data_IF_432489930003
#
_entry.id   IF_432489930003
#
_cell.length_a   1.000
_cell.length_b   1.000
_cell.length_c   1.000
_cell.angle_alpha   90.00
_cell.angle_beta   90.00
_cell.angle_gamma   90.00
#
_symmetry.space_group_name_H-M   'P 1'
#
loop_
_entity.id
_entity.type
_entity.pdbx_description
1 polymer ?
#
# COMPACT_ATOMS: atom_id res chain seq x y z
N UNK A 1 -12.04 -55.60 -21.41
CA UNK A 1 -10.38 -55.11 -21.33
C UNK A 1 -10.88 -54.38 -22.30
N UNK A 2 -12.11 -53.88 -22.91
CA UNK A 2 -12.02 -52.20 -23.13
C UNK A 2 -12.13 -51.18 -22.37
N UNK A 3 -13.10 -51.70 -21.27
CA UNK A 3 -13.68 -50.78 -20.11
C UNK A 3 -12.44 -50.32 -19.32
N UNK A 4 -11.67 -50.97 -18.83
CA UNK A 4 -10.19 -50.87 -18.34
C UNK A 4 -9.03 -50.19 -18.70
N UNK A 5 -8.96 -50.24 -20.26
CA UNK A 5 -8.51 -48.70 -20.92
C UNK A 5 -9.24 -47.29 -20.78
N UNK A 6 -10.60 -47.16 -20.65
CA UNK A 6 -10.99 -46.52 -20.73
C UNK A 6 -10.73 -45.56 -19.26
N UNK A 7 -10.82 -45.63 -18.16
CA UNK A 7 -10.65 -45.29 -16.79
C UNK A 7 -9.28 -45.19 -16.32
N UNK A 8 -8.40 -45.21 -17.08
CA UNK A 8 -7.10 -45.26 -17.23
C UNK A 8 -6.62 -43.76 -17.77
N UNK A 9 -7.57 -43.77 -19.43
CA UNK A 9 -7.49 -42.34 -20.27
C UNK A 9 -8.08 -41.25 -19.08
N UNK A 10 -8.92 -41.57 -18.72
CA UNK A 10 -9.84 -41.06 -17.81
C UNK A 10 -9.08 -40.35 -16.38
N UNK A 11 -8.71 -41.05 -15.62
CA UNK A 11 -7.91 -40.86 -14.66
C UNK A 11 -6.77 -40.03 -15.53
N UNK A 12 -5.86 -40.56 -16.03
CA UNK A 12 -4.90 -39.45 -16.74
C UNK A 12 -5.33 -37.89 -17.20
N UNK A 13 -6.50 -37.82 -17.47
CA UNK A 13 -6.81 -36.64 -18.23
C UNK A 13 -7.28 -35.94 -17.17
N UNK A 14 -8.05 -36.33 -15.99
CA UNK A 14 -8.35 -35.99 -14.54
C UNK A 14 -7.15 -35.47 -13.85
N UNK A 15 -5.97 -36.09 -13.88
CA UNK A 15 -4.71 -36.12 -13.12
C UNK A 15 -4.08 -34.84 -13.67
N UNK A 16 -3.79 -35.01 -14.91
CA UNK A 16 -3.12 -33.61 -15.78
C UNK A 16 -3.67 -32.58 -15.46
N UNK A 17 -5.33 -32.20 -15.06
CA UNK A 17 -6.22 -31.57 -15.69
C UNK A 17 -5.62 -30.51 -13.96
N UNK A 18 -5.99 -31.43 -12.69
CA UNK A 18 -6.14 -30.89 -11.60
C UNK A 18 -4.61 -30.38 -11.62
N UNK A 19 -3.45 -31.49 -11.58
CA UNK A 19 -1.96 -30.68 -11.92
C UNK A 19 -1.76 -29.52 -12.55
N UNK A 20 -2.29 -29.25 -13.81
CA UNK A 20 -2.69 -27.87 -14.33
C UNK A 20 -3.47 -26.73 -13.90
N UNK A 21 -4.19 -26.54 -13.54
CA UNK A 21 -5.09 -25.92 -12.42
C UNK A 21 -4.54 -25.74 -10.70
N UNK A 22 -3.53 -26.81 -10.36
CA UNK A 22 -2.51 -26.19 -9.04
C UNK A 22 -1.60 -25.95 -9.69
N UNK A 23 -0.73 -25.96 -10.40
CA UNK A 23 0.47 -25.03 -11.61
C UNK A 23 -0.41 -23.08 -11.34
N UNK A 24 -1.30 -23.46 -12.14
CA UNK A 24 -1.70 -22.41 -12.52
C UNK A 24 -1.94 -21.26 -11.18
N UNK A 25 -2.61 -21.91 -10.19
CA UNK A 25 -3.01 -21.01 -8.98
C UNK A 25 -1.73 -21.02 -8.10
N UNK A 26 -0.63 -21.90 -8.30
CA UNK A 26 0.34 -21.78 -7.62
C UNK A 26 1.53 -20.45 -7.95
N UNK A 27 1.26 -20.39 -9.59
CA UNK A 27 1.72 -19.41 -10.32
C UNK A 27 1.15 -18.26 -10.03
N UNK A 28 -0.55 -17.68 -10.44
CA UNK A 28 -0.85 -16.95 -9.48
C UNK A 28 -0.65 -16.18 -8.05
N UNK A 29 -0.77 -17.18 -7.17
CA UNK A 29 -0.06 -16.89 -5.83
C UNK A 29 1.61 -16.35 -5.84
N UNK A 30 2.29 -16.74 -6.33
CA UNK A 30 3.57 -16.36 -7.02
C UNK A 30 3.71 -15.07 -7.62
N UNK A 31 3.11 -14.75 -8.57
CA UNK A 31 2.59 -13.33 -9.43
C UNK A 31 2.15 -12.69 -8.14
N UNK A 32 1.25 -13.10 -7.40
CA UNK A 32 0.89 -11.58 -6.40
C UNK A 32 1.50 -11.19 -5.56
N UNK A 33 2.61 -12.53 -4.73
CA UNK A 33 3.05 -12.64 -4.06
C UNK A 33 4.62 -11.36 -3.82
N UNK A 34 5.24 -11.44 -5.39
CA UNK A 34 5.76 -11.06 -6.36
C UNK A 34 5.72 -9.58 -6.86
N UNK A 35 4.75 -9.21 -7.59
CA UNK A 35 4.03 -8.05 -7.47
C UNK A 35 4.75 -6.98 -7.12
N UNK A 36 4.50 -6.69 -5.97
CA UNK A 36 5.57 -5.08 -4.83
C UNK A 36 7.11 -5.70 -4.99
N UNK A 37 7.43 -6.62 -4.60
CA UNK A 37 8.91 -6.74 -4.74
C UNK A 37 9.46 -6.56 -6.61
N UNK A 38 8.90 -6.68 -7.83
CA UNK A 38 9.17 -6.89 -8.53
C UNK A 38 8.58 -5.64 -9.22
N UNK A 39 7.41 -4.87 -8.74
CA UNK A 39 6.91 -3.28 -9.32
C UNK A 39 7.90 -2.44 -8.54
N UNK A 40 8.05 -2.70 -7.43
CA UNK A 40 8.99 -1.52 -6.91
C UNK A 40 11.00 -1.23 -7.00
N UNK A 41 11.37 -3.00 -7.40
CA UNK A 41 12.10 -2.91 -7.61
C UNK A 41 13.02 -2.80 -9.19
N UNK A 42 12.12 -3.55 -9.92
CA UNK A 42 12.36 -3.43 -11.55
C UNK A 42 11.31 -2.68 -12.12
N UNK A 43 10.27 -2.41 -11.74
CA UNK A 43 9.32 -1.36 -12.57
C UNK A 43 9.47 0.07 -12.44
N UNK A 44 10.06 0.05 -11.30
CA UNK A 44 10.09 1.49 -10.83
C UNK A 44 12.06 1.81 -10.77
N UNK A 45 12.38 2.72 -11.42
CA UNK A 45 13.81 2.77 -11.84
C UNK A 45 14.01 4.44 -11.37
N UNK A 46 15.29 4.66 -11.94
CA UNK A 46 16.00 6.27 -11.79
C UNK A 46 15.63 7.14 -12.72
N UNK A 47 15.62 5.97 -13.82
CA UNK A 47 14.74 6.21 -15.01
C UNK A 47 13.32 6.91 -15.63
N UNK A 48 12.86 7.11 -14.18
CA UNK A 48 11.17 7.40 -13.76
C UNK A 48 10.80 8.82 -14.97
N UNK A 49 10.16 9.25 -15.86
CA UNK A 49 9.84 9.90 -16.68
C UNK A 49 8.24 10.93 -16.38
N UNK A 50 8.38 11.87 -15.92
CA UNK A 50 6.46 12.33 -15.97
C UNK A 50 6.55 12.64 -17.39
N UNK A 51 5.37 12.21 -17.97
CA UNK A 51 4.53 11.95 -18.78
C UNK A 51 3.68 13.03 -18.94
N UNK A 52 2.95 13.83 -17.76
CA UNK A 52 2.09 14.58 -17.81
C UNK A 52 2.43 15.04 -15.99
N UNK A 53 2.03 16.67 -16.14
CA UNK A 53 1.96 16.95 -15.03
C UNK A 53 0.37 17.52 -14.99
N UNK A 54 -0.41 17.01 -13.36
CA UNK A 54 -1.45 18.00 -13.60
C UNK A 54 -1.49 19.28 -13.10
N UNK A 55 -2.16 20.22 -12.83
CA UNK A 55 -2.57 21.59 -12.35
C UNK A 55 -2.58 20.78 -10.59
N UNK A 56 -2.06 21.32 -10.06
CA UNK A 56 -2.04 21.33 -8.49
C UNK A 56 -3.63 21.30 -7.73
N UNK A 57 -4.30 20.51 -7.42
CA UNK A 57 -5.58 20.54 -6.94
C UNK A 57 -5.32 20.93 -5.50
N UNK A 58 -6.74 22.13 -5.00
CA UNK A 58 -6.97 22.55 -4.16
C UNK A 58 -8.06 21.95 -3.47
N UNK A 59 -7.59 20.92 -2.30
CA UNK A 59 -8.82 20.11 -1.81
C UNK A 59 -9.74 21.12 -0.93
N UNK A 60 -8.46 21.48 0.39
CA UNK A 60 -9.26 23.07 1.35
C UNK A 60 -8.36 24.26 0.99
N UNK A 61 -8.54 25.29 1.86
CA UNK A 61 -7.63 26.07 1.97
C UNK A 61 -6.34 26.02 2.59
N UNK A 62 -6.18 24.89 3.02
CA UNK A 62 -4.92 24.55 3.47
C UNK A 62 -3.95 23.34 2.62
N UNK A 63 -4.95 22.63 2.33
CA UNK A 63 -4.74 21.15 1.81
C UNK A 63 -4.96 20.92 0.19
N UNK A 64 -3.94 20.99 -0.52
CA UNK A 64 -3.39 20.47 -1.79
C UNK A 64 -3.04 19.07 -2.33
N UNK A 65 -2.84 18.72 -3.03
CA UNK A 65 -2.61 17.51 -3.88
C UNK A 65 -2.32 17.82 -5.09
N UNK A 66 -0.54 16.97 -5.35
CA UNK A 66 0.12 17.41 -7.06
C UNK A 66 0.59 16.12 -7.14
N UNK A 67 0.26 15.86 -8.56
CA UNK A 67 0.28 14.56 -9.04
C UNK A 67 0.84 14.53 -10.46
N UNK A 68 1.26 13.70 -11.06
CA UNK A 68 2.35 13.37 -12.27
C UNK A 68 1.76 12.00 -12.68
N UNK A 69 1.12 11.83 -13.74
CA UNK A 69 1.42 10.76 -14.79
C UNK A 69 2.92 10.66 -15.21
N UNK A 70 3.66 9.02 -14.51
CA UNK A 70 4.83 8.98 -14.53
C UNK A 70 4.95 7.44 -15.14
N UNK A 71 6.13 7.56 -15.93
CA UNK A 71 6.28 6.16 -16.91
C UNK A 71 7.25 5.07 -15.46
N UNK A 72 7.33 4.20 -15.94
CA UNK A 72 8.33 3.26 -14.92
C UNK A 72 9.71 3.44 -15.16
N UNK A 73 10.26 3.61 -16.39
CA UNK A 73 11.23 3.99 -17.14
C UNK A 73 11.94 3.09 -18.11
N UNK A 74 12.86 3.27 -18.90
CA UNK A 74 12.97 3.01 -20.27
C UNK A 74 13.71 1.35 -20.47
N UNK A 75 14.63 0.76 -19.37
CA UNK A 75 15.34 0.02 -19.58
C UNK A 75 14.54 -0.89 -19.72
N UNK A 76 13.39 -1.54 -20.02
CA UNK A 76 12.61 -2.66 -20.94
C UNK A 76 11.35 -2.43 -21.17
N UNK A 77 11.24 -3.39 -22.59
CA UNK A 77 10.33 -3.34 -23.63
C UNK A 77 8.57 -3.40 -22.31
N UNK A 78 8.51 -4.11 -20.99
CA UNK A 78 7.64 -4.15 -20.22
C UNK A 78 7.65 -2.42 -19.19
N UNK A 79 8.50 -2.09 -19.04
CA UNK A 79 8.80 -1.12 -17.63
C UNK A 79 8.40 0.40 -18.42
N UNK A 80 8.49 0.09 -20.06
CA UNK A 80 7.93 1.54 -20.82
C UNK A 80 6.15 1.27 -21.18
N UNK A 81 5.41 0.39 -20.76
CA UNK A 81 4.02 -0.07 -20.60
C UNK A 81 3.71 0.27 -19.50
N UNK A 82 3.89 0.49 -18.56
CA UNK A 82 3.43 0.71 -16.87
C UNK A 82 3.63 2.43 -16.89
N UNK A 83 2.47 3.26 -16.93
CA UNK A 83 2.15 4.28 -16.92
C UNK A 83 1.38 4.44 -15.42
N UNK A 84 1.78 5.57 -14.20
CA UNK A 84 0.63 5.34 -13.22
C UNK A 84 1.25 6.73 -12.84
N UNK A 85 -0.33 6.77 -11.77
CA UNK A 85 -0.25 8.03 -11.30
C UNK A 85 1.34 7.85 -9.45
N UNK A 86 1.95 9.19 -9.58
CA UNK A 86 2.25 9.47 -8.48
C UNK A 86 2.03 10.77 -7.88
N UNK A 87 2.09 10.53 -6.78
CA UNK A 87 0.49 11.93 -5.50
C UNK A 87 1.68 12.01 -4.48
N UNK A 88 1.84 13.34 -4.34
CA UNK A 88 1.58 13.80 -3.00
C UNK A 88 1.21 15.19 -2.30
N UNK A 89 0.38 14.55 -1.40
CA UNK A 89 -0.22 15.75 -0.44
C UNK A 89 0.62 16.41 0.36
N UNK A 90 0.19 18.27 0.34
CA UNK A 90 0.94 19.29 0.58
C UNK A 90 -0.13 19.54 2.08
N UNK A 91 0.31 19.85 2.43
CA UNK A 91 -0.49 20.70 3.91
C UNK A 91 0.09 22.23 4.44
N UNK A 92 -0.73 23.16 4.24
CA UNK A 92 -0.15 24.24 5.08
C UNK A 92 -0.43 24.61 6.47
N UNK A 93 0.35 25.18 7.16
CA UNK A 93 -0.08 25.73 8.22
C UNK A 93 0.57 27.11 8.33
N UNK A 94 -0.01 28.11 8.72
CA UNK A 94 0.77 29.64 8.37
C UNK A 94 1.53 29.71 7.20
N UNK A 95 2.85 29.94 7.18
CA UNK A 95 3.51 30.42 6.59
C UNK A 95 4.26 28.53 6.17
N UNK A 96 4.05 27.44 6.70
CA UNK A 96 4.82 26.54 6.77
C UNK A 96 4.10 25.38 5.75
N UNK A 97 5.00 24.44 5.18
CA UNK A 97 4.55 23.53 4.40
C UNK A 97 4.70 21.97 5.18
N UNK A 98 3.81 21.21 5.05
CA UNK A 98 3.99 19.64 5.36
C UNK A 98 3.84 19.17 4.24
N UNK A 99 4.81 18.50 3.29
CA UNK A 99 4.83 17.40 2.20
C UNK A 99 4.92 16.17 1.99
N UNK A 100 3.51 15.09 1.87
CA UNK A 100 3.78 13.64 2.21
C UNK A 100 3.55 13.11 1.03
N UNK A 101 4.17 12.01 1.09
CA UNK A 101 4.87 11.19 -0.10
C UNK A 101 5.30 11.73 -1.57
N UNK A 102 6.49 12.47 -1.55
CA UNK A 102 7.31 13.37 -2.42
C UNK A 102 7.27 12.80 -4.10
N UNK A 103 6.50 13.52 -4.98
CA UNK A 103 6.50 12.97 -6.42
C UNK A 103 7.22 13.44 -6.56
N UNK A 104 7.10 13.37 -8.17
CA UNK A 104 8.68 14.05 -9.13
C UNK A 104 8.82 15.50 -8.66
N UNK A 105 9.99 16.18 -8.72
CA UNK A 105 9.95 17.50 -8.48
C UNK A 105 10.36 18.07 -9.46
N UNK A 106 8.81 18.56 -10.71
CA UNK A 106 9.51 19.54 -12.04
C UNK A 106 9.79 21.22 -11.22
N UNK A 107 9.86 21.98 -12.32
CA UNK A 107 10.35 23.00 -11.82
C UNK A 107 8.99 23.98 -11.85
N UNK A 108 7.69 23.58 -12.61
CA UNK A 108 6.54 23.84 -12.25
C UNK A 108 6.12 23.31 -10.96
N UNK A 109 6.00 22.30 -10.43
CA UNK A 109 5.77 21.81 -8.85
C UNK A 109 6.69 22.58 -8.10
N UNK A 110 8.01 22.77 -8.19
CA UNK A 110 8.86 23.03 -7.30
C UNK A 110 7.97 25.06 -7.37
N UNK A 111 8.02 25.23 -8.23
CA UNK A 111 7.61 27.02 -8.27
C UNK A 111 6.09 26.76 -7.88
N UNK A 112 4.80 25.96 -7.62
CA UNK A 112 3.62 26.14 -7.15
C UNK A 112 4.11 25.95 -5.49
N UNK A 113 4.92 25.12 -4.64
CA UNK A 113 5.16 24.88 -3.70
C UNK A 113 6.02 26.00 -3.32
N UNK A 114 6.57 26.84 -3.77
CA UNK A 114 7.04 27.93 -3.21
C UNK A 114 6.55 28.89 -3.00
N UNK A 115 5.46 29.44 -3.98
CA UNK A 115 4.21 30.07 -3.61
C UNK A 115 3.23 29.83 -2.56
N UNK A 116 3.01 28.64 -2.42
CA UNK A 116 2.49 28.34 -1.06
C UNK A 116 2.92 28.59 0.48
N UNK A 117 4.22 28.56 0.21
CA UNK A 117 5.02 28.93 1.79
C UNK A 117 6.48 28.41 1.99
N UNK A 118 7.23 27.48 2.72
CA UNK A 118 8.16 27.33 3.25
C UNK A 118 8.34 26.14 3.57
N UNK A 119 8.80 25.26 3.06
CA UNK A 119 9.13 23.63 2.95
C UNK A 119 9.44 23.64 5.02
N UNK A 120 8.55 22.77 5.39
CA UNK A 120 9.34 22.77 6.84
C UNK A 120 9.58 21.17 7.33
N UNK A 121 8.74 20.32 6.68
CA UNK A 121 8.49 19.26 6.37
C UNK A 121 8.41 18.28 5.23
N UNK A 122 8.94 17.35 5.21
CA UNK A 122 9.37 16.19 3.82
C UNK A 122 8.82 14.72 4.61
N UNK A 123 7.93 13.56 4.11
CA UNK A 123 7.40 12.64 4.78
C UNK A 123 7.49 11.37 3.48
N UNK A 124 8.33 10.63 3.36
CA UNK A 124 7.97 9.34 2.81
C UNK A 124 6.93 8.17 3.53
N UNK A 125 5.78 7.95 3.52
CA UNK A 125 4.95 7.57 3.89
C UNK A 125 5.06 5.96 3.98
N UNK A 126 5.86 5.61 3.59
CA UNK A 126 6.88 4.35 3.38
C UNK A 126 7.74 3.84 2.61
N UNK A 127 8.70 2.36 2.93
CA UNK A 127 9.55 2.07 2.65
C UNK A 127 9.83 2.12 1.09
N UNK A 128 9.30 2.51 0.14
CA UNK A 128 9.05 2.26 -1.42
C UNK A 128 9.01 4.12 -2.44
N UNK A 129 8.12 4.66 -1.22
CA UNK A 129 7.96 6.16 -2.27
C UNK A 129 8.52 6.72 -1.70
N UNK A 130 9.63 6.76 -2.01
CA UNK A 130 11.01 7.45 -1.59
C UNK A 130 12.15 8.21 -2.95
N UNK A 131 11.56 7.07 -4.18
CA UNK A 131 12.39 7.20 -4.90
C UNK A 131 12.44 9.44 -5.50
N UNK A 132 12.08 10.10 -5.09
CA UNK A 132 11.54 11.84 -5.33
C UNK A 132 12.78 12.30 -4.08
N UNK A 133 12.86 11.64 -2.85
CA UNK A 133 13.43 12.21 -1.90
C UNK A 133 14.88 13.13 -1.67
N UNK A 134 15.43 12.71 -2.56
CA UNK A 134 16.76 13.42 -2.72
C UNK A 134 16.87 15.13 -3.55
N UNK A 135 15.56 15.25 -4.16
CA UNK A 135 15.18 16.40 -5.16
C UNK A 135 14.28 17.36 -4.20
N UNK A 136 14.07 17.08 -3.54
CA UNK A 136 13.74 17.50 -1.85
C UNK A 136 14.46 17.63 -1.00
N UNK A 137 15.70 16.81 -0.78
CA UNK A 137 16.32 17.46 -0.13
C UNK A 137 17.64 18.02 -0.55
N UNK A 138 17.62 18.66 -1.91
CA UNK A 138 18.15 19.76 -2.86
C UNK A 138 17.95 21.17 -2.93
N UNK A 139 16.83 20.50 -3.27
CA UNK A 139 15.57 21.73 -2.99
C UNK A 139 15.36 22.82 -2.00
N UNK A 140 15.28 21.75 -0.75
CA UNK A 140 14.97 22.39 0.26
C UNK A 140 15.55 21.84 1.68
N UNK A 141 17.35 22.22 1.61
CA UNK A 141 18.11 22.06 2.62
C UNK A 141 18.08 22.11 3.92
N UNK A 142 16.66 23.12 4.55
CA UNK A 142 16.34 23.52 5.48
C UNK A 142 15.38 22.73 6.28
N UNK A 143 14.11 21.82 5.11
CA UNK A 143 13.23 20.94 5.70
C UNK A 143 13.93 19.57 6.77
N UNK A 144 13.01 19.35 7.55
CA UNK A 144 12.75 18.16 7.85
C UNK A 144 12.48 17.00 6.88
N UNK A 145 13.28 16.04 6.89
CA UNK A 145 12.89 14.56 6.17
C UNK A 145 12.60 13.61 7.24
N UNK A 146 11.56 13.05 7.05
CA UNK A 146 10.91 11.75 7.89
C UNK A 146 10.55 11.11 6.72
N UNK A 147 11.63 9.55 7.32
CA UNK A 147 10.99 8.20 6.81
C UNK A 147 10.77 7.30 7.78
N UNK A 148 10.50 6.43 7.29
CA UNK A 148 10.12 5.06 8.17
C UNK A 148 11.68 4.12 8.12
N UNK A 149 11.70 3.63 9.82
CA UNK A 149 12.65 3.15 9.97
C UNK A 149 13.61 2.15 9.28
N UNK A 150 13.00 1.31 8.41
CA UNK A 150 13.06 0.80 7.41
C UNK A 150 13.86 0.70 6.33
N UNK A 151 13.18 2.11 5.76
CA UNK A 151 13.84 2.68 4.60
C UNK A 151 15.34 3.32 4.93
N UNK A 152 15.57 3.72 5.99
CA UNK A 152 16.98 4.14 6.66
C UNK A 152 17.95 2.81 7.07
N UNK A 153 17.77 1.73 7.00
CA UNK A 153 18.27 0.44 6.54
C UNK A 153 18.80 0.17 5.17
N UNK A 154 17.41 -0.01 4.55
CA UNK A 154 17.42 -0.13 2.91
C UNK A 154 18.36 0.84 2.35
N UNK A 155 17.98 2.28 2.53
CA UNK A 155 19.29 3.20 1.96
C UNK A 155 20.26 4.08 3.25
N UNK A 156 21.17 3.22 3.38
CA UNK A 156 22.30 3.70 4.37
C UNK A 156 22.72 5.59 4.14
N UNK A 157 22.84 5.65 3.06
CA UNK A 157 23.02 7.12 2.77
C UNK A 157 21.97 8.20 2.75
N UNK A 158 20.55 7.87 3.52
CA UNK A 158 19.54 9.05 4.31
C UNK A 158 20.24 8.97 5.44
N UNK A 159 20.67 8.68 6.07
CA UNK A 159 20.93 8.40 7.09
C UNK A 159 21.72 9.99 7.55
N UNK A 160 21.59 11.01 8.40
CA UNK A 160 22.09 11.63 8.71
C UNK A 160 21.64 13.73 8.64
N UNK A 161 20.62 13.04 6.80
CA UNK A 161 19.80 13.92 5.78
C UNK A 161 18.22 13.50 6.63
N UNK A 162 18.05 12.22 7.10
CA UNK A 162 16.13 11.95 7.41
C UNK A 162 16.37 11.33 8.59
N UNK A 163 15.53 11.65 9.22
CA UNK A 163 14.97 11.31 10.51
C UNK A 163 13.52 10.24 10.50
N UNK A 164 13.87 9.06 11.47
CA UNK A 164 12.88 8.16 11.56
C UNK A 164 11.62 8.97 11.88
N UNK A 165 10.71 8.52 11.69
CA UNK A 165 9.23 8.26 11.96
C UNK A 165 9.18 8.29 13.53
N UNK A 166 8.30 9.14 14.72
CA UNK A 166 8.38 8.86 16.32
C UNK A 166 7.95 7.73 16.56
N UNK A 167 8.81 6.84 17.64
CA UNK A 167 8.15 5.27 17.97
C UNK A 167 6.77 5.18 18.09
N UNK A 168 5.77 5.87 18.73
CA UNK A 168 4.95 5.97 18.88
C UNK A 168 4.18 5.23 17.55
N UNK A 169 2.96 4.29 17.60
CA UNK A 169 2.30 4.09 16.19
C UNK A 169 1.36 4.61 15.71
N UNK A 170 1.22 5.91 16.84
CA UNK A 170 0.47 7.11 16.65
C UNK A 170 1.04 8.63 16.86
N UNK A 171 0.11 9.00 16.25
CA UNK A 171 1.68 10.16 16.47
C UNK A 171 1.14 11.79 15.51
N UNK A 172 2.46 12.88 15.63
CA UNK A 172 2.17 13.81 14.43
C UNK A 172 3.45 14.22 14.21
N UNK A 173 3.27 14.54 12.70
CA UNK A 173 4.78 14.79 12.07
C UNK A 173 4.86 16.38 11.56
N UNK A 174 3.66 16.82 11.13
CA UNK A 174 3.30 18.11 11.15
C UNK A 174 2.24 18.97 11.50
N UNK A 175 2.00 19.90 12.01
CA UNK A 175 0.62 20.37 12.28
C UNK A 175 -0.53 20.41 11.55
N UNK A 176 -1.86 19.80 12.13
CA UNK A 176 -3.41 19.47 11.80
C UNK A 176 -3.07 18.36 10.75
N UNK A 177 -2.25 17.32 11.06
CA UNK A 177 -1.88 15.53 11.02
C UNK A 177 -1.62 14.94 11.99
N UNK A 178 -1.89 13.84 11.41
CA UNK A 178 -1.90 12.56 12.55
C UNK A 178 -1.64 11.19 11.61
N UNK A 179 -0.48 10.50 11.88
CA UNK A 179 -0.41 10.08 11.28
C UNK A 179 -0.40 7.89 12.26
N UNK A 180 -0.26 6.91 11.24
CA UNK A 180 -0.94 5.88 11.86
C UNK A 180 0.38 4.62 11.44
N UNK A 181 1.12 3.68 11.91
CA UNK A 181 1.87 3.30 11.51
C UNK A 181 1.24 1.87 11.21
N UNK A 182 1.23 1.47 10.60
CA UNK A 182 0.98 0.07 9.88
C UNK A 182 2.05 -1.02 10.41
N UNK A 183 1.55 -1.97 11.35
CA UNK A 183 2.95 -3.30 11.47
C UNK A 183 3.16 -3.69 10.41
N UNK A 184 2.12 -4.16 9.22
CA UNK A 184 1.96 -5.61 8.57
C UNK A 184 2.27 -4.99 7.11
N UNK A 185 2.78 -3.54 7.03
CA UNK A 185 2.81 -2.93 5.54
C UNK A 185 4.31 -2.45 5.53
N UNK A 186 5.14 -2.80 4.92
CA UNK A 186 7.12 -2.20 4.76
C UNK A 186 6.66 -0.79 5.01
N UNK A 187 6.38 -0.66 6.65
CA UNK A 187 6.37 0.07 7.64
C UNK A 187 5.65 1.53 6.93
N UNK A 188 4.55 1.21 6.26
CA UNK A 188 3.44 2.10 5.79
C UNK A 188 3.05 3.48 6.83
N UNK A 189 2.88 4.90 7.01
CA UNK A 189 2.18 5.24 8.06
C UNK A 189 0.74 5.99 7.03
N UNK A 190 0.19 5.42 7.57
CA UNK A 190 -1.10 6.71 6.84
C UNK A 190 -1.02 7.55 7.35
N UNK A 191 -1.89 8.76 6.73
CA UNK A 191 -2.01 10.32 7.05
C UNK A 191 -3.57 10.52 6.96
N UNK A 192 -3.87 10.48 8.40
CA UNK A 192 -5.04 11.85 8.76
C UNK A 192 -5.09 13.51 8.31
N UNK A 193 -5.38 14.14 7.16
CA UNK A 193 -5.50 15.29 7.31
C UNK A 193 -6.70 16.33 7.84
N UNK A 194 -6.78 16.69 9.27
CA UNK A 194 -7.90 16.87 9.81
C UNK A 194 -8.62 17.96 9.05
N UNK A 195 -8.10 18.81 8.74
CA UNK A 195 -8.77 20.31 7.70
C UNK A 195 -9.62 19.90 6.61
N UNK A 196 -9.19 18.94 6.12
CA UNK A 196 -9.89 18.16 4.62
C UNK A 196 -10.77 16.71 4.99
N UNK A 197 -10.50 16.01 6.22
CA UNK A 197 -11.63 14.96 6.53
C UNK A 197 -10.70 14.19 5.85
N UNK A 198 -9.57 13.86 5.36
CA UNK A 198 -8.58 13.08 4.40
C UNK A 198 -7.61 12.07 4.99
N UNK A 199 -8.19 11.07 4.36
CA UNK A 199 -7.20 10.08 4.96
C UNK A 199 -6.22 9.34 3.69
N UNK A 200 -4.64 9.55 3.99
CA UNK A 200 -3.86 9.58 2.75
C UNK A 200 -3.22 8.43 3.21
N UNK A 201 -2.98 7.40 2.31
CA UNK A 201 -2.28 5.99 2.13
C UNK A 201 -1.77 5.99 0.91
N UNK A 202 -0.38 4.82 1.56
CA UNK A 202 0.52 4.99 -0.11
C UNK A 202 0.32 3.98 -0.96
N UNK A 203 -0.04 2.62 -0.37
CA UNK A 203 -0.68 1.20 -1.31
C UNK A 203 -1.60 0.49 -0.15
N UNK A 204 -1.74 0.39 1.02
CA UNK A 204 -2.06 -0.58 1.55
C UNK A 204 -3.66 -0.46 1.10
N UNK A 205 -4.25 0.54 0.61
CA UNK A 205 -5.87 0.69 0.11
C UNK A 205 -5.93 1.53 -1.12
N UNK A 206 -6.73 0.64 -2.14
CA UNK A 206 -7.19 0.99 -3.56
C UNK A 206 -8.38 1.49 -3.28
N UNK A 207 -8.68 3.12 -3.19
CA UNK A 207 -10.37 3.38 -3.54
C UNK A 207 -10.51 3.45 -5.00
N UNK A 208 -12.23 2.77 -5.09
CA UNK A 208 -12.28 2.73 -6.76
C UNK A 208 -13.39 3.84 -7.18
N UNK A 209 -13.32 4.00 -8.03
CA UNK A 209 -13.44 5.62 -8.94
C UNK A 209 -14.95 5.31 -9.02
N UNK A 210 -15.80 6.37 -8.70
CA UNK A 210 -17.45 6.38 -9.00
C UNK A 210 -17.16 6.14 -11.05
N UNK A 211 -18.39 5.44 -11.55
CA UNK A 211 -18.13 5.46 -12.88
C UNK A 211 -18.24 6.41 -14.36
N UNK A 212 -17.96 7.85 -13.75
CA UNK A 212 -17.93 8.80 -14.73
C UNK A 212 -16.69 9.73 -13.96
N UNK A 213 -15.42 9.54 -15.13
CA UNK A 213 -14.48 10.30 -15.06
C UNK A 213 -14.45 11.99 -14.60
N UNK A 214 -13.63 11.90 -13.99
CA UNK A 214 -14.13 13.55 -14.37
C UNK A 214 -14.03 14.46 -15.45
N UNK A 215 -14.06 15.12 -15.95
CA UNK A 215 -14.02 16.10 -17.33
C UNK A 215 -12.28 16.68 -17.25
N UNK A 216 -11.85 15.89 -18.04
CA UNK A 216 -10.12 16.17 -18.27
C UNK A 216 -9.41 15.22 -17.42
N UNK A 217 -9.91 13.73 -17.08
CA UNK A 217 -9.14 13.17 -16.22
C UNK A 217 -8.81 11.96 -17.19
N UNK A 218 -7.11 11.82 -17.63
CA UNK A 218 -6.91 10.15 -18.50
C UNK A 218 -7.17 9.17 -17.55
N UNK A 219 -8.28 7.90 -17.96
CA UNK A 219 -8.30 7.12 -17.33
C UNK A 219 -7.36 5.94 -17.75
N UNK A 220 -6.20 5.26 -17.04
CA UNK A 220 -5.24 4.22 -17.65
C UNK A 220 -6.18 2.98 -17.89
N UNK A 221 -5.78 2.33 -19.07
CA UNK A 221 -6.11 1.18 -19.95
C UNK A 221 -7.27 0.54 -18.77
N UNK A 222 -8.45 0.33 -19.73
CA UNK A 222 -9.85 -0.17 -18.66
C UNK A 222 -9.23 -2.15 -18.49
N UNK A 223 -8.74 -2.07 -19.59
CA UNK A 223 -8.17 -3.74 -19.54
C UNK A 223 -7.44 -4.42 -18.44
N UNK A 224 -6.25 -3.42 -18.32
CA UNK A 224 -5.63 -4.33 -17.36
C UNK A 224 -5.98 -3.89 -15.87
N UNK A 225 -6.92 -3.41 -15.54
CA UNK A 225 -7.60 -2.72 -13.83
C UNK A 225 -8.04 -3.87 -13.33
N UNK A 226 -9.26 -4.48 -14.02
CA UNK A 226 -9.76 -5.43 -13.28
C UNK A 226 -9.04 -6.79 -13.05
N UNK A 227 -8.01 -7.07 -14.08
CA UNK A 227 -7.27 -8.23 -13.87
C UNK A 227 -6.51 -8.07 -12.31
N UNK A 228 -6.01 -6.80 -12.42
CA UNK A 228 -4.76 -6.67 -11.51
C UNK A 228 -5.65 -6.45 -10.10
N UNK A 229 -6.87 -5.81 -10.22
CA UNK A 229 -7.38 -6.16 -9.10
C UNK A 229 -8.30 -7.18 -8.78
N UNK A 230 -8.37 -8.08 -9.23
CA UNK A 230 -8.45 -9.18 -9.10
C UNK A 230 -7.34 -10.27 -8.68
N UNK A 231 -6.13 -9.98 -9.04
CA UNK A 231 -5.15 -10.05 -8.58
C UNK A 231 -4.62 -10.06 -7.18
N UNK A 232 -5.13 -8.76 -6.75
CA UNK A 232 -4.28 -8.00 -5.92
C UNK A 232 -5.23 -7.44 -4.90
N UNK A 233 -6.74 -7.81 -4.60
CA UNK A 233 -8.15 -7.72 -3.38
C UNK A 233 -8.89 -8.95 -3.93
N UNK A 234 -9.42 -9.06 -2.58
CA UNK A 234 -9.93 -10.65 -2.36
C UNK A 234 -11.47 -10.47 -3.26
N UNK A 235 -11.39 -11.41 -3.88
CA UNK A 235 -12.49 -12.16 -4.43
C UNK A 235 -14.03 -11.26 -3.72
N UNK A 236 -14.20 -11.66 -2.64
CA UNK A 236 -15.58 -11.20 -1.94
C UNK A 236 -15.42 -9.65 -1.78
N UNK A 237 -14.27 -9.03 -1.89
CA UNK A 237 -14.66 -7.83 -1.14
C UNK A 237 -14.79 -6.86 -2.94
N UNK A 238 -14.13 -7.40 -3.76
CA UNK A 238 -14.62 -7.50 -5.25
C UNK A 238 -15.60 -7.36 -5.54
N UNK A 239 -16.05 -8.53 -5.42
CA UNK A 239 -17.75 -8.72 -6.12
C UNK A 239 -19.12 -7.73 -4.82
N UNK A 240 -18.56 -7.23 -3.65
CA UNK A 240 -19.48 -6.75 -3.07
C UNK A 240 -19.02 -5.45 -3.30
N UNK A 241 -17.84 -4.74 -3.31
CA UNK A 241 -17.48 -3.63 -3.34
C UNK A 241 -17.84 -2.90 -4.73
N UNK A 242 -16.81 -3.73 -6.06
CA UNK A 242 -16.63 -3.35 -7.27
C UNK A 242 -17.58 -2.39 -7.80
N UNK A 243 -17.81 -1.25 -8.36
CA UNK A 243 -18.29 -0.60 -8.98
C UNK A 243 -19.76 0.49 -7.88
N UNK A 244 -19.49 0.55 -6.79
CA UNK A 244 -19.79 1.18 -6.06
C UNK A 244 -18.76 2.42 -5.79
N UNK A 245 -19.60 3.66 -5.95
CA UNK A 245 -19.23 4.93 -6.05
C UNK A 245 -18.34 5.18 -4.37
N UNK A 246 -17.09 5.41 -4.36
CA UNK A 246 -16.56 5.44 -2.89
C UNK A 246 -16.07 4.38 -2.14
N UNK A 247 -16.30 3.16 -2.61
CA UNK A 247 -15.65 2.04 -2.22
C UNK A 247 -14.37 2.19 -2.15
N UNK A 248 -13.42 1.46 -0.98
CA UNK A 248 -12.32 1.21 -0.61
C UNK A 248 -11.81 -0.12 -0.53
N UNK A 249 -10.62 -0.80 -1.89
CA UNK A 249 -10.17 -1.95 -1.47
C UNK A 249 -8.93 -2.11 -0.73
N UNK A 250 -8.75 -3.09 0.21
CA UNK A 250 -7.97 -3.24 0.24
C UNK A 250 -6.94 -4.50 0.20
N UNK A 251 -5.86 -3.71 -0.29
CA UNK A 251 -4.74 -4.69 -0.59
C UNK A 251 -4.52 -6.09 -0.41
N UNK A 252 -5.04 -7.14 -1.08
CA UNK A 252 -4.82 -8.68 -0.01
C UNK A 252 -3.43 -8.99 0.23
N UNK A 253 -2.11 -8.55 -0.32
CA UNK A 253 -1.32 -8.78 -0.08
C UNK A 253 -0.47 -7.68 1.21
N UNK A 254 -1.06 -7.20 1.40
CA UNK A 254 -1.25 -6.82 3.39
C UNK A 254 -1.26 -7.65 4.20
N UNK A 255 -2.30 -8.53 4.21
CA UNK A 255 -2.57 -9.75 4.63
C UNK A 255 -1.22 -10.99 4.86
N UNK A 256 -0.74 -10.93 3.36
CA UNK A 256 0.12 -12.27 3.00
C UNK A 256 1.90 -11.71 3.03
N UNK A 257 1.40 -10.38 3.27
CA UNK A 257 2.64 -9.93 4.47
C UNK A 257 3.02 -9.97 5.53
N UNK A 258 2.11 -10.65 6.37
CA UNK A 258 1.41 -10.54 7.88
C UNK A 258 3.03 -11.44 8.49
N UNK A 259 4.54 -10.69 8.81
CA UNK A 259 4.82 -11.26 10.52
C UNK A 259 4.22 -10.67 11.15
N UNK A 260 3.48 -9.63 11.07
CA UNK A 260 3.05 -8.74 12.23
C UNK A 260 1.53 -9.50 13.09
N UNK A 261 1.66 -8.59 14.48
CA UNK A 261 0.56 -9.02 15.09
C UNK A 261 -0.64 -8.39 14.58
N UNK A 262 -1.62 -9.06 14.11
CA UNK A 262 -3.51 -8.96 13.23
C UNK A 262 -3.85 -8.45 14.25
N UNK A 263 -3.85 -8.63 15.48
CA UNK A 263 -4.80 -7.79 16.59
C UNK A 263 -4.16 -6.29 16.47
N UNK A 264 -2.71 -5.98 16.58
CA UNK A 264 -2.54 -4.53 16.54
C UNK A 264 -3.38 -3.71 15.26
N UNK A 265 -2.85 -4.62 14.52
CA UNK A 265 -2.87 -4.04 12.96
C UNK A 265 -4.78 -3.53 13.15
N UNK A 266 -5.65 -4.73 13.36
CA UNK A 266 -6.75 -4.45 13.39
C UNK A 266 -7.12 -3.09 14.74
N UNK A 267 -6.57 -3.00 15.66
CA UNK A 267 -6.67 -2.13 16.22
C UNK A 267 -6.12 -0.56 15.52
N UNK A 268 -5.36 -0.54 15.10
CA UNK A 268 -4.65 0.70 14.38
C UNK A 268 -5.57 1.08 13.24
N UNK A 269 -6.51 -0.09 12.43
CA UNK A 269 -7.33 0.60 11.84
C UNK A 269 -8.83 0.73 12.39
N UNK A 270 -9.34 0.32 13.13
CA UNK A 270 -10.17 0.61 13.97
C UNK A 270 -10.19 2.38 14.54
N UNK A 271 -8.85 2.45 15.08
CA UNK A 271 -9.07 3.80 15.48
C UNK A 271 -8.82 4.91 13.99
N UNK A 272 -8.26 4.05 12.60
CA UNK A 272 -8.16 5.08 11.50
C UNK A 272 -8.94 4.85 11.44
N UNK A 273 -10.56 4.05 11.15
CA UNK A 273 -11.46 4.55 10.59
C UNK A 273 -12.74 5.02 11.54
N UNK A 274 -12.74 5.01 12.66
CA UNK A 274 -13.06 5.75 13.24
C UNK A 274 -13.02 7.32 13.19
N UNK A 275 -12.28 7.70 13.23
CA UNK A 275 -12.11 9.17 12.41
C UNK A 275 -12.93 9.72 11.66
N UNK A 276 -13.57 11.01 11.85
CA UNK A 276 -14.15 11.97 10.66
C UNK A 276 -14.13 12.21 9.09
N UNK A 277 -14.00 10.45 8.57
CA UNK A 277 -13.22 10.46 7.00
C UNK A 277 -14.29 10.58 5.76
N UNK A 278 -13.94 11.85 5.49
CA UNK A 278 -15.27 11.81 4.33
C UNK A 278 -13.97 11.77 3.03
N UNK A 279 -12.80 11.65 2.83
CA UNK A 279 -12.06 11.77 1.74
C UNK A 279 -10.93 10.64 1.87
N UNK A 280 -10.52 10.02 0.59
CA UNK A 280 -9.70 9.09 0.40
C UNK A 280 -8.59 9.33 -0.63
N UNK A 281 -7.64 9.34 -0.45
CA UNK A 281 -6.69 9.40 -1.66
C UNK A 281 -4.98 8.65 -1.70
N UNK A 282 -4.61 8.35 -2.34
CA UNK A 282 -3.51 7.45 -2.33
C UNK A 282 -2.34 7.92 -2.98
N UNK A 283 -1.37 7.09 -2.93
CA UNK A 283 0.26 7.42 -3.77
C UNK A 283 0.01 7.16 -5.26
N UNK A 284 -0.49 5.75 -5.31
CA UNK A 284 -1.11 5.43 -6.60
C UNK A 284 -2.48 5.25 -7.42
N UNK A 285 -2.53 5.17 -8.32
CA UNK A 285 -3.91 4.74 -8.64
C UNK A 285 -4.26 5.04 -10.18
N UNK A 286 -5.42 4.82 -10.40
CA UNK A 286 -6.05 5.10 -12.04
C UNK A 286 -6.82 6.35 -12.36
N UNK A 287 -6.89 7.05 -11.26
CA UNK A 287 -7.67 8.24 -11.17
C UNK A 287 -6.56 9.62 -10.63
N UNK A 288 -7.13 10.79 -10.88
CA UNK A 288 -6.66 12.14 -9.89
C UNK A 288 -6.85 12.70 -8.54
N UNK A 289 -6.46 12.67 -7.62
CA UNK A 289 -6.84 13.66 -6.50
C UNK A 289 -7.32 12.70 -5.70
N UNK A 290 -8.45 12.67 -5.20
CA UNK A 290 -9.00 11.84 -3.93
C UNK A 290 -10.78 11.17 -4.74
N UNK A 291 -11.19 10.00 -3.71
CA UNK A 291 -12.53 10.09 -3.83
C UNK A 291 -12.99 10.30 -2.24
N UNK A 292 -14.12 10.86 -2.73
CA UNK A 292 -15.15 10.58 -1.50
C UNK A 292 -15.65 9.59 -0.78
N UNK A 293 -15.82 9.73 0.38
CA UNK A 293 -15.96 8.25 0.81
C UNK A 293 -17.43 8.11 1.80
N UNK A 294 -18.25 7.40 2.37
CA UNK A 294 -19.32 7.10 3.18
C UNK A 294 -19.23 6.27 4.16
N UNK A 295 -19.68 6.48 5.30
CA UNK A 295 -19.29 5.65 6.67
C UNK A 295 -19.15 4.20 6.21
N UNK A 296 -20.33 3.92 5.36
CA UNK A 296 -20.54 2.80 5.13
C UNK A 296 -20.02 1.62 4.27
N UNK A 297 -18.96 2.81 4.08
CA UNK A 297 -17.57 1.92 2.53
C UNK A 297 -16.44 1.88 3.40
N UNK A 298 -16.21 2.71 4.53
CA UNK A 298 -15.15 2.38 5.69
C UNK A 298 -15.84 1.31 6.98
N UNK A 299 -16.46 0.88 6.97
CA UNK A 299 -17.23 -0.01 7.61
C UNK A 299 -16.87 -1.34 7.30
N UNK A 300 -17.39 -1.16 6.08
CA UNK A 300 -17.10 -2.21 5.00
C UNK A 300 -15.12 -2.62 5.09
N UNK A 301 -14.89 -1.32 5.10
CA UNK A 301 -13.00 -1.97 4.94
C UNK A 301 -12.89 -2.43 6.14
N UNK A 302 -13.78 -1.88 7.37
CA UNK A 302 -12.56 -2.60 8.93
C UNK A 302 -13.56 -3.85 8.87
N UNK A 303 -14.92 -4.10 8.23
CA UNK A 303 -15.05 -5.44 8.55
C UNK A 303 -14.06 -6.37 7.66
N UNK A 304 -13.63 -5.93 6.40
CA UNK A 304 -12.55 -6.67 6.26
C UNK A 304 -11.38 -7.33 6.84
N UNK A 305 -10.66 -6.11 7.43
CA UNK A 305 -9.74 -5.97 7.84
C UNK A 305 -9.85 -6.92 9.00
N UNK A 306 -10.76 -7.02 9.29
CA UNK A 306 -11.03 -7.80 11.00
C UNK A 306 -11.63 -9.38 10.78
N UNK A 307 -11.66 -9.97 9.28
CA UNK A 307 -11.97 -11.20 8.58
C UNK A 307 -10.45 -12.05 9.06
N UNK A 308 -11.28 -13.29 9.51
CA UNK A 308 -10.05 -14.30 9.49
C UNK A 308 -9.51 -14.59 8.31
N UNK A 309 -8.26 -14.95 8.29
CA UNK A 309 -7.54 -15.43 7.17
C UNK A 309 -8.23 -16.86 6.95
N UNK A 310 -8.18 -16.63 5.09
CA UNK A 310 -8.40 -17.63 4.48
C UNK A 310 -7.58 -18.39 4.49
N UNK A 311 -7.79 -19.17 4.05
CA UNK A 311 -6.70 -21.15 3.14
C UNK A 311 -5.75 -20.19 2.19
N UNK A 312 -6.21 -18.86 1.56
CA UNK A 312 -5.54 -18.20 0.37
C UNK A 312 -4.28 -17.70 1.45
N UNK A 313 -4.90 -16.66 1.99
CA UNK A 313 -4.25 -15.80 2.72
C UNK A 313 -2.74 -16.53 3.33
N UNK A 314 -3.41 -17.47 4.18
CA UNK A 314 -2.08 -18.34 4.42
C UNK A 314 -1.19 -18.89 3.48
N UNK A 315 -1.52 -19.68 2.58
CA UNK A 315 -1.03 -20.26 1.09
C UNK A 315 -0.25 -18.87 0.72
N UNK A 316 -0.99 -17.72 0.56
CA UNK A 316 0.02 -16.78 -0.18
C UNK A 316 1.18 -16.04 1.09
N UNK A 317 1.09 -16.17 2.55
CA UNK A 317 2.10 -15.68 3.08
C UNK A 317 3.23 -17.11 3.18
N UNK A 318 2.79 -18.25 2.72
CA UNK A 318 3.72 -19.59 2.73
C UNK A 318 4.54 -18.77 1.46
N UNK A 319 4.14 -19.29 0.27
CA UNK A 319 4.76 -18.90 -0.75
C UNK A 319 5.63 -17.60 -0.98
N UNK A 320 5.09 -16.71 -0.17
CA UNK A 320 5.82 -14.91 0.00
C UNK A 320 7.16 -15.68 0.90
N UNK A 321 6.89 -15.98 2.07
CA UNK A 321 7.89 -16.84 2.75
C UNK A 321 8.93 -17.00 2.38
N UNK A 322 8.70 -18.29 1.65
CA UNK A 322 9.54 -19.37 1.05
C UNK A 322 10.23 -19.17 -0.34
N UNK A 323 9.38 -18.38 -1.37
CA UNK A 323 9.91 -18.45 -2.25
C UNK A 323 10.12 -16.70 -2.35
N UNK A 324 9.68 -15.88 -2.38
CA UNK A 324 9.91 -14.09 -2.04
C UNK A 324 10.72 -14.28 -1.19
N UNK A 325 10.84 -14.19 0.19
CA UNK A 325 11.85 -13.80 0.69
C UNK A 325 13.14 -14.85 0.53
N UNK A 326 13.44 -15.82 0.15
CA UNK A 326 14.21 -16.33 -0.52
C UNK A 326 14.78 -16.00 -1.60
N UNK A 327 14.01 -15.54 -2.73
CA UNK A 327 14.68 -14.99 -3.74
C UNK A 327 15.17 -13.54 -3.76
N UNK A 328 14.66 -12.86 -2.71
CA UNK A 328 14.57 -11.46 -2.30
C UNK A 328 16.06 -11.37 -1.18
N UNK A 329 15.70 -12.59 -0.62
CA UNK A 329 17.55 -12.40 -0.38
C UNK A 329 18.64 -12.42 -0.62
N UNK A 330 18.35 -13.67 -1.99
CA UNK A 330 19.53 -13.71 -3.15
C UNK A 330 19.46 -12.75 -4.14
N UNK A 331 18.60 -11.94 -4.47
CA UNK A 331 18.58 -10.74 -5.48
C UNK A 331 18.72 -9.49 -4.94
N UNK A 332 17.70 -9.23 -3.99
CA UNK A 332 17.90 -7.69 -3.74
C UNK A 332 17.82 -7.55 -1.68
N UNK A 333 19.64 -8.03 -1.86
CA UNK A 333 19.55 -7.82 -0.02
C UNK A 333 19.53 -6.82 0.48
N UNK A 334 19.56 -5.51 -0.27
CA UNK A 334 19.11 -4.20 0.70
C UNK A 334 17.76 -4.51 0.99
N UNK A 335 17.06 -5.13 0.50
CA UNK A 335 15.06 -5.40 0.49
C UNK A 335 15.06 -6.02 1.85
N UNK A 336 16.36 -7.04 1.95
CA UNK A 336 16.05 -7.93 3.47
C UNK A 336 15.63 -7.53 4.76
N UNK A 337 16.34 -6.27 4.94
CA UNK A 337 16.26 -5.66 6.33
C UNK A 337 14.39 -4.74 6.25
N UNK A 338 13.40 -4.97 5.28
CA UNK A 338 12.24 -4.97 5.43
C UNK A 338 11.67 -6.09 5.34
N UNK A 339 12.36 -7.55 5.71
CA UNK A 339 11.08 -8.66 6.00
C UNK A 339 11.87 -9.28 7.07
N UNK A 340 12.92 -8.57 7.55
CA UNK A 340 13.32 -9.26 9.04
C UNK A 340 12.24 -9.24 10.30
N UNK A 341 11.87 -10.29 10.51
CA UNK A 341 10.51 -9.67 11.85
C UNK A 341 11.25 -8.59 12.98
N UNK A 342 11.06 -7.63 13.39
CA UNK A 342 12.01 -6.79 13.89
C UNK A 342 11.80 -7.76 15.00
N UNK A 343 13.01 -7.57 16.06
CA UNK A 343 13.26 -8.25 17.54
C UNK A 343 12.09 -7.59 17.88
N UNK A 344 11.44 -8.24 18.46
CA UNK A 344 10.09 -7.63 19.12
C UNK A 344 10.94 -6.69 20.68
N UNK A 345 10.43 -5.84 20.43
CA UNK A 345 10.73 -4.73 21.46
C UNK A 345 10.08 -4.78 22.61
N UNK A 346 10.34 -4.83 23.56
CA UNK A 346 9.46 -4.64 25.04
C UNK A 346 8.48 -3.58 24.90
N UNK A 347 8.89 -2.61 24.07
CA UNK A 347 7.90 -1.54 23.82
C UNK A 347 6.54 -1.86 22.93
N UNK A 348 6.95 -2.95 22.03
CA UNK A 348 5.90 -3.53 20.82
C UNK A 348 5.42 -4.65 22.04
N UNK A 349 5.80 -5.07 22.53
CA UNK A 349 4.76 -6.40 23.69
C UNK A 349 4.17 -5.37 24.96
N UNK A 350 4.36 -4.38 25.24
CA UNK A 350 3.60 -3.50 25.94
C UNK A 350 2.57 -2.91 25.28
N UNK A 351 2.38 -2.29 24.06
CA UNK A 351 1.66 -2.09 23.28
C UNK A 351 0.45 -2.91 22.75
N UNK A 352 0.80 -4.69 22.27
CA UNK A 352 0.05 -5.57 22.04
C UNK A 352 -0.70 -6.00 23.73
N UNK A 353 -0.16 -5.90 24.88
CA UNK A 353 -0.61 -6.49 25.79
C UNK A 353 -1.68 -5.27 26.27
N UNK A 354 -1.83 -3.72 26.18
CA UNK A 354 -2.88 -2.97 26.17
C UNK A 354 -3.73 -3.42 25.16
N UNK A 355 -3.71 -3.22 23.98
CA UNK A 355 -4.68 -3.57 22.91
C UNK A 355 -5.51 -4.91 23.27
N UNK A 356 -4.63 -5.94 23.61
CA UNK A 356 -5.42 -7.04 24.00
C UNK A 356 -6.53 -7.13 25.35
N UNK A 357 -6.32 -6.33 26.29
CA UNK A 357 -7.01 -6.03 27.03
C UNK A 357 -8.43 -5.45 27.06
N UNK A 358 -8.66 -4.58 25.63
CA UNK A 358 -9.64 -4.37 25.16
C UNK A 358 -10.82 -5.28 24.44
N UNK A 359 -9.83 -5.68 23.92
CA UNK A 359 -10.51 -6.90 22.80
C UNK A 359 -11.16 -8.14 23.56
N UNK A 360 -12.46 -8.69 23.77
CA UNK A 360 -13.20 -9.97 24.65
C UNK A 360 -12.38 -10.94 24.08
N UNK A 361 -11.50 -12.20 25.23
CA UNK A 361 -11.29 -13.46 24.76
C UNK A 361 -12.04 -14.31 23.60
N UNK A 362 -11.68 -14.27 22.90
CA UNK A 362 -12.39 -15.30 22.00
C UNK A 362 -11.89 -16.95 21.99
N UNK A 363 -12.24 -17.35 22.83
CA UNK A 363 -11.55 -18.67 23.06
C UNK A 363 -10.68 -19.73 22.07
N UNK A 364 -9.11 -19.45 22.02
CA UNK A 364 -8.70 -19.88 21.08
C UNK A 364 -9.12 -21.82 21.06
N UNK A 365 -9.88 -22.48 21.79
CA UNK A 365 -10.23 -23.47 21.31
C UNK A 365 -10.49 -24.37 20.17
N UNK A 366 -11.33 -23.34 19.61
CA UNK A 366 -12.20 -23.59 18.30
C UNK A 366 -11.14 -23.11 16.70
N UNK A 367 -9.77 -23.44 17.05
CA UNK A 367 -8.83 -23.22 16.08
C UNK A 367 -8.50 -24.96 15.66
N UNK A 368 -8.75 -25.58 16.19
CA UNK A 368 -8.05 -27.31 15.91
C UNK A 368 -8.74 -28.29 15.20
N UNK A 369 -10.28 -27.83 15.03
CA UNK A 369 -11.11 -28.69 14.43
C UNK A 369 -11.77 -28.72 13.12
N UNK A 370 -11.02 -27.86 12.12
CA UNK A 370 -11.62 -27.42 10.99
C UNK A 370 -11.14 -28.12 10.02
N UNK A 371 -10.07 -28.77 9.91
CA UNK A 371 -9.10 -29.08 8.49
C UNK A 371 -8.75 -30.50 8.88
N UNK A 372 -10.12 -31.69 9.42
CA UNK A 372 -9.84 -32.53 9.36
C UNK A 372 -11.41 -33.64 8.37
N UNK A 373 -11.34 -32.90 7.24
CA UNK A 373 -12.95 -33.31 6.86
C UNK A 373 -13.26 -32.35 4.98
N UNK A 374 -11.95 -32.57 4.37
CA UNK A 374 -12.70 -32.38 2.80
C UNK A 374 -11.24 -33.20 2.00
#
# INVERSE_FOLDING_TARGET
MEDAEWWVVVAAIVGSTVLLAGVCVLLLVCARALWDPIYCCHVSGPQMQVLHSSPMHRVTDTVHICEHIVTSGASSCLQRKITKYSRMVIVSHGEKLGLFNPCPLTDAVKKDIDKLGQVDTVCATNCFHYMCIHAYIAAYPGARFIVPAGLLLKRPQLRGRCEPYPEPPIGSVFPGTRYFRLPEFHQEHLIFVEDAALLWAADTISPHQPAAPNPGRTVLSPFMWPFLARLCVHSDQFKSQYGRPGAILFADYSRQFTGGDRRASVAIWQEVLGLPITRVSTAHGLYSGWVDVTKESLQALLEYVKARDTCWDLFGRFVFRTIVLGCCHCCFPEWTPLFKEPERSESTEAACAQASAVLPETSEQDLVIGCRNV
#
